data_IF_765879439779
#
_entry.id   IF_765879439779
#
_cell.length_a   1.000
_cell.length_b   1.000
_cell.length_c   1.000
_cell.angle_alpha   90.00
_cell.angle_beta   90.00
_cell.angle_gamma   90.00
#
_symmetry.space_group_name_H-M   'P 1'
#
loop_
_entity.id
_entity.type
_entity.pdbx_description
1 polymer ?
#
# COMPACT_ATOMS: atom_id res chain seq x y z
N UNK A 1 -2.90 2.43 -14.60
CA UNK A 1 -3.50 1.91 -13.45
C UNK A 1 -3.27 0.13 -13.16
N UNK A 2 -2.78 -0.61 -14.05
CA UNK A 2 -2.38 -2.06 -14.36
C UNK A 2 -1.11 -1.98 -13.00
N UNK A 3 -0.42 -1.22 -12.97
CA UNK A 3 0.47 -1.03 -12.16
C UNK A 3 1.22 -1.00 -10.83
N UNK A 4 0.10 0.19 -10.32
CA UNK A 4 -0.71 0.50 -8.85
C UNK A 4 -1.39 -0.96 -8.70
N UNK A 5 -1.89 -1.47 -9.64
CA UNK A 5 -2.95 -2.57 -8.92
C UNK A 5 -2.24 -3.82 -8.83
N UNK A 6 -0.94 -4.39 -9.38
CA UNK A 6 0.05 -5.09 -8.90
C UNK A 6 1.04 -4.79 -7.88
N UNK A 7 1.00 -3.40 -7.46
CA UNK A 7 1.75 -2.97 -6.40
C UNK A 7 0.73 -3.21 -5.41
N UNK A 8 -0.45 -2.70 -5.08
CA UNK A 8 -1.17 -3.38 -3.86
C UNK A 8 -1.49 -4.79 -3.76
N UNK A 9 -1.33 -5.76 -4.50
CA UNK A 9 -1.25 -7.11 -4.78
C UNK A 9 0.31 -7.53 -3.82
N UNK A 10 1.31 -7.28 -4.67
CA UNK A 10 2.46 -7.39 -4.16
C UNK A 10 2.54 -7.02 -2.86
N UNK A 11 1.89 -5.69 -2.46
CA UNK A 11 2.22 -5.46 -1.09
C UNK A 11 1.21 -6.09 0.03
N UNK A 12 0.20 -6.76 -0.38
CA UNK A 12 -0.68 -7.41 0.24
C UNK A 12 0.20 -8.54 0.55
N UNK A 13 0.48 -9.25 -0.01
CA UNK A 13 1.25 -10.92 -0.48
C UNK A 13 2.68 -10.97 0.51
N UNK A 14 3.20 -9.98 0.48
CA UNK A 14 3.93 -9.01 1.53
C UNK A 14 4.04 -9.27 2.99
N UNK A 15 2.95 -8.37 2.92
CA UNK A 15 2.14 -8.22 4.38
C UNK A 15 1.54 -9.35 4.88
N UNK A 16 0.81 -10.02 4.49
CA UNK A 16 0.88 -11.87 4.44
C UNK A 16 1.29 -12.92 4.68
N UNK A 17 2.97 -12.45 4.40
CA UNK A 17 4.02 -13.07 4.63
C UNK A 17 4.73 -12.52 5.70
N UNK A 18 5.05 -11.61 5.84
CA UNK A 18 5.62 -10.60 7.28
C UNK A 18 4.59 -11.59 8.29
N UNK A 19 3.39 -11.16 8.05
CA UNK A 19 2.60 -11.29 9.58
C UNK A 19 2.02 -12.95 9.75
N UNK A 20 2.45 -13.70 8.47
CA UNK A 20 2.40 -15.09 9.19
C UNK A 20 3.75 -15.72 9.50
N UNK A 21 5.12 -15.25 9.53
CA UNK A 21 6.58 -15.27 10.24
C UNK A 21 6.00 -14.58 11.82
N UNK A 22 5.66 -13.29 11.90
CA UNK A 22 5.61 -12.61 12.87
C UNK A 22 4.70 -13.94 14.41
N UNK A 23 3.53 -14.01 13.28
CA UNK A 23 2.75 -15.07 14.52
C UNK A 23 3.51 -16.48 14.35
N UNK A 24 3.83 -17.15 13.55
CA UNK A 24 4.31 -18.56 13.88
C UNK A 24 5.99 -18.46 14.79
N UNK A 25 6.90 -17.13 14.64
CA UNK A 25 8.39 -17.17 15.20
C UNK A 25 8.69 -16.42 16.06
N UNK A 26 8.08 -15.21 16.19
CA UNK A 26 7.99 -13.98 17.00
C UNK A 26 6.96 -14.22 18.69
N UNK A 27 5.78 -14.47 18.23
CA UNK A 27 5.07 -14.08 18.89
C UNK A 27 3.43 -12.95 18.90
N UNK A 28 2.87 -13.60 19.77
CA UNK A 28 1.09 -13.05 19.08
C UNK A 28 1.15 -11.57 19.51
N UNK A 29 1.90 -11.00 20.25
CA UNK A 29 1.95 -9.43 20.82
C UNK A 29 2.27 -8.53 19.17
N UNK A 30 3.43 -9.05 18.92
CA UNK A 30 4.33 -7.98 17.46
C UNK A 30 3.21 -8.19 16.50
N UNK A 31 3.02 -9.56 16.15
CA UNK A 31 1.69 -9.70 15.08
C UNK A 31 0.73 -8.79 15.42
N UNK A 32 -0.45 -9.24 16.47
CA UNK A 32 -1.37 -8.43 16.39
C UNK A 32 -0.65 -6.55 16.21
N UNK A 33 -0.08 -6.16 17.23
CA UNK A 33 0.60 -4.59 16.53
C UNK A 33 0.41 -4.48 14.86
N UNK A 34 1.80 -5.52 14.38
CA UNK A 34 1.60 -5.54 12.59
C UNK A 34 0.53 -5.50 12.01
N UNK A 35 -1.08 -6.09 12.66
CA UNK A 35 -2.04 -6.71 12.26
C UNK A 35 -2.65 -4.91 11.91
N UNK A 36 -2.88 -4.48 13.13
CA UNK A 36 -3.37 -2.98 13.31
C UNK A 36 -2.95 -2.00 12.62
N UNK A 37 -1.19 -1.67 12.27
CA UNK A 37 -0.58 -1.18 11.78
C UNK A 37 -1.09 -1.27 10.43
N UNK A 38 -0.97 -2.41 9.80
CA UNK A 38 -1.39 -2.91 8.27
C UNK A 38 -2.95 -2.36 8.07
N UNK A 39 -3.64 -2.91 8.82
CA UNK A 39 -5.19 -2.42 8.70
C UNK A 39 -5.49 -0.62 8.27
N UNK A 40 -4.96 0.11 9.35
CA UNK A 40 -5.03 1.72 9.24
C UNK A 40 -4.48 1.95 7.47
N UNK A 41 -3.05 1.13 7.54
CA UNK A 41 -2.29 1.95 6.32
C UNK A 41 -2.92 1.21 4.94
N UNK A 42 -3.38 -0.27 4.99
CA UNK A 42 -4.22 -0.32 3.86
C UNK A 42 -5.60 0.26 3.76
N UNK A 43 -6.01 0.86 5.12
CA UNK A 43 -7.29 1.90 4.19
C UNK A 43 -7.11 3.01 4.15
N UNK A 44 -5.53 3.30 4.44
CA UNK A 44 -5.09 4.42 3.24
C UNK A 44 -4.93 4.49 1.90
N UNK A 45 -4.28 3.48 1.69
CA UNK A 45 -3.93 3.00 0.31
C UNK A 45 -5.54 2.44 -0.40
N UNK A 46 -6.46 1.81 0.10
CA UNK A 46 -7.45 1.38 -0.55
C UNK A 46 -8.17 2.46 -0.86
N UNK A 47 -8.80 3.82 0.04
CA UNK A 47 -9.11 5.27 -0.23
C UNK A 47 -8.61 5.86 -1.21
N UNK A 48 -6.94 5.97 -1.32
CA UNK A 48 -6.15 6.49 -2.15
C UNK A 48 -6.62 5.84 -3.77
N UNK A 49 -6.23 4.58 -3.77
CA UNK A 49 -6.51 3.67 -5.21
C UNK A 49 -8.41 4.45 -5.93
N UNK A 50 -9.36 4.40 -4.43
CA UNK A 50 -10.59 5.04 -5.28
C UNK A 50 -10.67 6.31 -5.70
N UNK A 51 -9.89 7.11 -4.80
CA UNK A 51 -9.84 8.45 -5.39
C UNK A 51 -9.20 8.28 -6.71
N UNK A 52 -7.76 7.83 -6.83
CA UNK A 52 -7.37 7.86 -8.24
C UNK A 52 -8.31 7.44 -9.45
N UNK A 53 -9.53 5.92 -8.60
CA UNK A 53 -10.14 5.46 -10.02
C UNK A 53 -11.17 6.88 -10.56
N UNK A 54 -11.27 7.60 -8.97
CA UNK A 54 -12.48 8.72 -9.22
C UNK A 54 -12.09 10.07 -10.00
N UNK A 55 -10.67 9.57 -10.79
CA UNK A 55 -10.10 11.34 -11.54
C UNK A 55 -9.60 11.85 -10.34
N UNK A 56 -9.37 11.94 -8.84
CA UNK A 56 -8.91 12.38 -8.28
C UNK A 56 -7.44 12.33 -7.66
N UNK A 57 -6.88 12.09 -9.20
CA UNK A 57 -5.26 11.46 -9.06
C UNK A 57 -4.39 11.84 -8.36
N UNK A 58 -4.58 13.06 -8.00
CA UNK A 58 -3.24 13.29 -6.92
C UNK A 58 -3.72 13.36 -5.45
N UNK A 59 -4.64 13.45 -5.37
CA UNK A 59 -5.09 13.35 -3.53
C UNK A 59 -4.71 11.48 -3.51
N UNK A 60 -5.38 10.52 -4.28
CA UNK A 60 -5.57 9.81 -4.79
C UNK A 60 -3.70 8.93 -4.36
N UNK A 61 -2.88 9.19 -5.45
CA UNK A 61 -1.48 9.19 -5.48
C UNK A 61 -0.64 9.73 -3.72
N UNK A 62 -1.36 10.60 -3.32
CA UNK A 62 -0.61 10.97 -2.21
C UNK A 62 -0.80 10.15 -0.99
N UNK A 63 -2.40 9.55 -0.96
CA UNK A 63 -2.46 8.42 -0.10
C UNK A 63 -2.07 6.97 0.28
N UNK A 64 -1.71 6.89 -1.30
CA UNK A 64 -1.07 5.88 -1.71
C UNK A 64 0.26 5.96 -1.02
N UNK A 65 1.28 6.53 -1.55
CA UNK A 65 2.50 7.14 -0.59
C UNK A 65 3.00 6.99 0.39
N UNK A 66 1.59 7.91 1.01
CA UNK A 66 1.72 7.83 2.53
C UNK A 66 1.35 6.03 3.53
N UNK A 67 0.40 5.41 3.09
CA UNK A 67 -0.03 3.71 3.21
C UNK A 67 1.34 3.02 2.83
N UNK A 68 2.00 3.63 1.76
CA UNK A 68 2.91 2.56 0.86
C UNK A 68 4.39 2.70 1.68
N UNK A 69 4.35 3.67 2.28
CA UNK A 69 5.87 3.74 3.32
C UNK A 69 6.40 3.43 4.41
N UNK A 70 5.25 2.57 5.09
CA UNK A 70 5.20 1.30 5.99
C UNK A 70 6.23 -0.09 5.22
N UNK A 71 5.61 -0.02 3.92
CA UNK A 71 5.99 -1.60 3.61
C UNK A 71 7.51 -1.62 2.96
N UNK A 72 8.74 -0.98 3.12
CA UNK A 72 9.69 -0.92 1.77
C UNK A 72 9.97 -2.30 2.46
N UNK A 73 10.74 -2.82 1.13
CA UNK A 73 11.02 -2.68 0.01
C UNK A 73 9.38 -2.32 -1.32
N UNK A 74 8.29 -3.25 -0.74
CA UNK A 74 7.36 -3.63 -1.59
C UNK A 74 6.26 -2.28 -2.47
N UNK A 75 6.50 -1.76 -1.13
CA UNK A 75 5.36 -0.14 -1.35
C UNK A 75 6.10 0.56 -1.96
N UNK A 76 7.52 0.61 -2.41
CA UNK A 76 8.18 1.46 -3.55
C UNK A 76 7.10 1.36 -4.93
N UNK A 77 6.81 0.02 -5.44
CA UNK A 77 6.65 -0.24 -6.49
C UNK A 77 5.27 0.38 -6.47
N UNK A 78 4.32 0.61 -5.49
CA UNK A 78 3.31 0.91 -5.26
C UNK A 78 3.78 2.90 -5.31
N UNK A 79 4.25 3.24 -4.70
CA UNK A 79 4.66 4.92 -4.92
C UNK A 79 4.84 4.94 -6.48
N UNK A 80 6.32 4.61 -6.98
CA UNK A 80 6.32 4.70 -8.24
C UNK A 80 5.46 4.36 -9.20
N UNK A 81 4.63 3.26 -9.27
CA UNK A 81 2.88 3.78 -10.03
C UNK A 81 2.34 4.55 -9.59
N UNK A 82 2.06 4.92 -8.90
CA UNK A 82 0.96 6.15 -8.18
C UNK A 82 1.54 7.29 -9.07
N UNK A 83 2.96 7.96 -8.78
CA UNK A 83 3.32 8.99 -9.44
C UNK A 83 3.44 9.12 -10.62
N UNK A 84 3.52 7.72 -10.92
CA UNK A 84 3.79 7.93 -12.73
C UNK A 84 2.06 7.75 -13.56
N UNK A 85 1.34 7.79 -12.79
CA UNK A 85 -0.05 7.93 -13.30
C UNK A 85 -1.02 8.95 -12.77
N UNK A 86 -0.36 9.97 -11.78
CA UNK A 86 -0.73 11.18 -11.46
C UNK A 86 0.44 12.55 -12.53
N UNK A 87 1.19 11.89 -13.07
CA UNK A 87 2.59 12.52 -13.83
C UNK A 87 1.46 12.57 -15.29
N UNK A 88 1.17 11.92 -15.69
CA UNK A 88 0.61 11.17 -16.86
C UNK A 88 -0.84 12.11 -17.22
N UNK A 89 -1.33 12.21 -16.44
CA UNK A 89 -2.66 13.13 -16.66
C UNK A 89 -2.76 14.83 -16.13
N UNK A 90 -1.11 15.17 -16.14
CA UNK A 90 -0.91 16.55 -16.01
C UNK A 90 -0.56 17.36 -17.21
N UNK A 91 -0.42 16.17 -18.36
CA UNK A 91 0.04 16.35 -19.76
C UNK A 91 -1.37 16.77 -20.68
#
# INVERSE_FOLDING_TARGET
>A
MWVVGVGLILNLVASVGIFSYLLHQVGIQPAAMFFAVFLVVWAFIIIGFIMQVAGKVRTGALLICIGSLVFVPVGLVAIIGSIRVARRRAI
#
